data_IF_121590987961
#
_entry.id   IF_121590987961
#
_cell.length_a   1.000
_cell.length_b   1.000
_cell.length_c   1.000
_cell.angle_alpha   90.00
_cell.angle_beta   90.00
_cell.angle_gamma   90.00
#
_symmetry.space_group_name_H-M   'P 1'
#
loop_
_entity.id
_entity.type
_entity.pdbx_description
1 polymer ?
#
# COMPACT_ATOMS: atom_id res chain seq x y z
N UNK A 1 -6.94 10.41 -5.18
CA UNK A 1 -5.71 10.08 -5.13
C UNK A 1 -5.40 9.99 -3.68
N UNK A 2 -4.51 9.05 -3.15
CA UNK A 2 -4.27 8.71 -1.60
C UNK A 2 -3.12 9.40 -1.33
N UNK A 3 -2.93 10.08 -0.39
CA UNK A 3 -1.30 10.99 -0.18
C UNK A 3 -0.68 10.37 0.72
N UNK A 4 0.70 10.80 0.60
CA UNK A 4 2.06 9.61 1.14
C UNK A 4 1.97 9.38 2.32
N UNK A 5 1.16 10.24 3.45
CA UNK A 5 0.57 10.31 4.92
C UNK A 5 -0.40 8.85 5.18
N UNK A 6 -1.13 9.32 4.11
CA UNK A 6 -2.15 8.08 4.34
C UNK A 6 -1.25 6.92 4.03
N UNK A 7 -1.00 6.43 2.64
CA UNK A 7 0.25 5.46 2.11
C UNK A 7 0.48 4.75 3.10
N UNK A 8 1.78 5.47 4.07
CA UNK A 8 2.23 5.25 5.01
C UNK A 8 1.46 4.06 6.01
N UNK A 9 0.23 4.97 6.81
CA UNK A 9 -0.20 4.95 7.41
C UNK A 9 -1.47 3.37 7.46
N UNK A 10 -1.57 3.30 5.63
CA UNK A 10 -2.32 1.86 5.64
C UNK A 10 -1.07 1.06 5.60
N UNK A 11 0.18 0.98 5.14
CA UNK A 11 1.41 0.03 5.25
C UNK A 11 1.24 -0.57 6.78
N UNK A 12 1.53 0.43 7.96
CA UNK A 12 1.81 0.77 8.80
C UNK A 12 0.33 -0.41 9.58
N UNK A 13 -0.87 -0.04 9.04
CA UNK A 13 -2.13 -0.60 9.63
C UNK A 13 -1.72 -1.84 9.05
N UNK A 14 -1.52 -2.44 8.09
CA UNK A 14 -0.49 -4.15 7.13
C UNK A 14 -0.20 -4.65 8.23
N UNK A 15 1.02 -4.27 8.63
CA UNK A 15 2.19 -4.35 9.21
C UNK A 15 3.48 -4.70 7.97
N UNK A 16 3.11 -4.09 7.11
CA UNK A 16 3.79 -4.12 5.82
C UNK A 16 5.19 -3.27 5.27
N UNK A 17 6.28 -3.60 5.23
CA UNK A 17 7.03 -2.92 4.94
C UNK A 17 7.11 -2.84 3.22
N UNK A 18 7.63 -1.42 2.89
CA UNK A 18 7.88 -1.16 1.74
C UNK A 18 7.91 -1.86 0.61
N UNK A 19 9.22 -3.04 1.13
CA UNK A 19 9.59 -4.07 0.34
C UNK A 19 8.26 -5.16 -0.22
N UNK A 20 7.36 -5.46 0.95
CA UNK A 20 6.50 -6.27 0.62
C UNK A 20 5.37 -5.74 0.10
N UNK A 21 4.77 -4.96 0.83
CA UNK A 21 3.81 -3.71 0.15
C UNK A 21 4.01 -4.00 -1.72
N UNK A 22 5.34 -3.60 -2.25
CA UNK A 22 5.67 -3.58 -3.51
C UNK A 22 5.24 -4.73 -4.29
N UNK A 23 5.72 -5.98 -3.68
CA UNK A 23 5.82 -7.46 -4.03
C UNK A 23 4.01 -7.70 -3.85
N UNK A 24 3.29 -7.32 -3.18
CA UNK A 24 1.86 -7.53 -2.57
C UNK A 24 1.06 -6.66 -3.87
N UNK A 25 1.33 -5.51 -4.38
CA UNK A 25 0.77 -4.60 -4.90
C UNK A 25 1.12 -5.07 -6.58
N UNK A 26 2.42 -5.75 -7.51
CA UNK A 26 2.93 -6.16 -8.24
C UNK A 26 3.19 -4.60 -8.71
N UNK A 27 4.17 -3.83 -8.00
CA UNK A 27 5.44 -2.29 -8.62
C UNK A 27 6.73 -2.56 -8.53
N UNK A 28 7.38 -2.06 -8.57
CA UNK A 28 8.79 -2.05 -7.98
C UNK A 28 8.91 -1.46 -7.04
N UNK A 29 10.28 -1.95 -5.85
CA UNK A 29 10.13 -1.40 -5.12
C UNK A 29 10.91 0.52 -4.75
N UNK A 30 11.33 0.91 -6.38
CA UNK A 30 11.24 2.38 -6.18
C UNK A 30 9.79 2.96 -6.35
N UNK A 31 9.45 2.12 -6.85
CA UNK A 31 7.30 2.61 -7.10
C UNK A 31 6.76 3.04 -5.43
N UNK A 32 6.99 2.19 -4.84
CA UNK A 32 6.52 1.55 -3.40
C UNK A 32 7.14 3.34 -2.63
N UNK A 33 8.32 3.07 -2.70
CA UNK A 33 8.92 3.96 -2.61
C UNK A 33 8.27 5.95 -2.75
N UNK A 34 8.22 5.65 -4.10
CA UNK A 34 7.61 7.14 -4.82
C UNK A 34 6.19 7.31 -4.04
N UNK A 35 5.66 6.56 -3.56
CA UNK A 35 4.10 6.41 -3.25
C UNK A 35 4.42 6.86 -1.54
N UNK A 36 5.83 6.69 -0.78
CA UNK A 36 5.24 7.37 0.34
C UNK A 36 6.29 8.54 0.32
N UNK A 37 6.32 8.67 -0.61
CA UNK A 37 6.85 10.41 -0.89
C UNK A 37 6.21 10.92 -1.57
N UNK A 38 5.22 10.98 -2.18
CA UNK A 38 4.38 11.84 -3.39
C UNK A 38 2.99 11.38 -3.41
N UNK A 39 2.45 10.30 -2.22
CA UNK A 39 1.30 10.00 -2.60
C UNK A 39 1.30 9.22 -3.73
N UNK A 40 -0.33 7.84 -3.74
CA UNK A 40 -0.25 6.93 -4.64
C UNK A 40 -1.69 7.31 -5.68
N UNK A 41 -1.38 6.58 -6.83
CA UNK A 41 -2.79 6.99 -7.55
C UNK A 41 -3.85 5.96 -7.03
N UNK A 42 -5.07 6.18 -7.42
CA UNK A 42 -6.60 5.84 -7.11
C UNK A 42 -6.19 4.53 -6.82
N UNK A 43 -5.57 3.99 -8.14
CA UNK A 43 -5.78 2.43 -8.35
C UNK A 43 -4.88 1.08 -7.19
N UNK A 44 -3.93 2.00 -6.34
CA UNK A 44 -3.24 1.73 -5.71
C UNK A 44 -3.97 1.45 -4.26
N UNK A 45 -4.44 3.07 -4.23
CA UNK A 45 -5.23 2.60 -2.86
C UNK A 45 -6.27 1.75 -3.14
N UNK A 46 -7.06 1.29 -3.98
CA UNK A 46 -8.18 0.46 -4.33
C UNK A 46 -7.45 -0.99 -3.60
N UNK A 47 -6.22 -1.01 -4.31
CA UNK A 47 -5.47 -2.29 -4.08
C UNK A 47 -5.11 -2.59 -2.71
N UNK A 48 -4.88 -1.73 -2.04
CA UNK A 48 -4.70 -1.91 -0.56
C UNK A 48 -5.78 -1.94 0.28
N UNK A 49 -6.87 -0.81 0.09
CA UNK A 49 -8.08 -1.28 0.61
C UNK A 49 -8.71 -2.78 0.22
N UNK A 50 -8.37 -3.41 -0.73
CA UNK A 50 -8.91 -5.16 -0.81
C UNK A 50 -8.02 -6.02 -0.04
N UNK A 51 -6.46 -5.66 -0.16
CA UNK A 51 -5.42 -6.41 0.86
C UNK A 51 -5.94 -6.29 2.70
N UNK A 52 -6.22 -4.80 2.67
CA UNK A 52 -6.90 -4.95 4.22
C UNK A 52 -7.96 -5.60 4.04
N UNK A 53 -9.13 -5.72 3.53
CA UNK A 53 -10.11 -6.41 3.43
C UNK A 53 -9.57 -8.23 3.29
N UNK A 54 -9.55 -9.03 2.27
CA UNK A 54 -8.57 -9.82 2.20
C UNK A 54 -7.92 -10.46 3.69
N UNK A 55 -7.34 -9.62 3.89
CA UNK A 55 -6.60 -9.83 5.53
C UNK A 55 -7.44 -10.27 6.39
N UNK A 56 -8.75 -9.14 6.63
CA UNK A 56 -9.23 -9.38 7.65
C UNK A 56 -10.61 -10.54 7.40
N UNK A 57 -10.80 -11.05 6.37
CA UNK A 57 -11.85 -12.61 5.91
C UNK A 57 -10.22 -13.66 6.04
N UNK A 58 -9.27 -13.60 6.52
CA UNK A 58 -8.33 -14.79 6.76
C UNK A 58 -8.26 -14.76 7.91
N UNK A 59 -8.41 -13.87 9.16
CA UNK A 59 -8.55 -13.70 10.48
C UNK A 59 -9.78 -14.58 11.30
#
# INVERSE_FOLDING_TARGET
MMTAAEYKAALDALNLTQQQAAKSLGVSYRTSQRYAKQGAPRHIALALEALAAQRKEAA
#
